data_IF_667763108554
#
_entry.id   IF_667763108554
#
_cell.length_a   1.000
_cell.length_b   1.000
_cell.length_c   1.000
_cell.angle_alpha   90.00
_cell.angle_beta   90.00
_cell.angle_gamma   90.00
#
_symmetry.space_group_name_H-M   'P 1'
#
loop_
_entity.id
_entity.type
_entity.pdbx_description
1 polymer ?
#
# COMPACT_ATOMS: atom_id res chain seq x y z
N UNK A 1 -1.51 47.07 34.87
CA UNK A 1 -0.33 46.17 34.16
C UNK A 1 -0.52 45.02 34.20
N UNK A 2 -1.25 44.33 32.73
CA UNK A 2 -1.23 42.75 32.97
C UNK A 2 0.12 42.42 32.32
N UNK A 3 0.20 41.72 33.32
CA UNK A 3 1.74 40.72 33.20
C UNK A 3 1.28 39.72 31.97
N UNK A 4 1.52 40.27 30.65
CA UNK A 4 1.81 38.93 29.72
C UNK A 4 2.22 37.67 30.43
N UNK A 5 1.33 36.42 30.54
CA UNK A 5 1.85 35.52 30.94
C UNK A 5 3.14 34.59 29.67
N UNK A 6 3.68 34.99 29.39
CA UNK A 6 5.10 34.18 28.64
C UNK A 6 4.86 32.36 28.80
N UNK A 7 3.94 32.50 27.39
CA UNK A 7 3.63 31.16 27.32
C UNK A 7 5.05 30.65 27.27
N UNK A 8 5.20 29.18 28.10
CA UNK A 8 6.03 28.30 27.66
C UNK A 8 6.35 27.84 26.02
N UNK A 9 7.77 27.87 26.32
CA UNK A 9 8.51 27.20 24.45
C UNK A 9 8.99 26.30 25.01
N UNK A 10 8.38 25.35 24.30
CA UNK A 10 9.09 24.03 23.97
C UNK A 10 9.54 23.35 22.61
N UNK A 11 10.39 22.75 22.62
CA UNK A 11 11.19 22.28 21.14
C UNK A 11 10.03 21.08 20.23
N UNK A 12 10.19 21.20 19.27
CA UNK A 12 9.08 20.54 18.40
C UNK A 12 9.19 18.76 18.67
N UNK A 13 10.73 18.31 18.91
CA UNK A 13 10.73 17.31 18.79
C UNK A 13 10.02 16.54 20.42
N UNK A 14 10.13 17.57 21.03
CA UNK A 14 9.59 17.30 22.78
C UNK A 14 8.23 17.65 22.85
N UNK A 15 7.67 18.29 21.88
CA UNK A 15 5.78 18.75 21.59
C UNK A 15 5.22 17.64 21.53
N UNK A 16 5.76 16.91 20.22
CA UNK A 16 5.61 15.84 19.55
C UNK A 16 5.09 14.54 20.46
N UNK A 17 6.72 14.17 21.75
CA UNK A 17 6.23 13.36 22.38
C UNK A 17 5.21 13.39 23.58
N UNK A 18 4.98 14.29 24.15
CA UNK A 18 4.35 15.02 24.97
C UNK A 18 2.82 15.32 24.61
N UNK A 19 2.69 15.14 23.38
CA UNK A 19 1.05 15.19 22.85
C UNK A 19 1.08 13.79 22.65
N UNK A 20 1.81 12.61 22.69
CA UNK A 20 1.95 11.71 22.30
C UNK A 20 1.44 11.21 20.71
N UNK A 21 2.12 11.92 19.67
CA UNK A 21 2.10 12.37 18.38
C UNK A 21 3.68 11.56 18.20
N UNK A 22 4.40 11.45 18.89
CA UNK A 22 5.73 10.65 18.81
C UNK A 22 6.26 9.84 19.97
N UNK A 23 6.73 8.15 19.75
CA UNK A 23 7.00 7.22 20.25
C UNK A 23 8.03 7.47 21.05
N UNK A 24 8.71 8.27 21.15
CA UNK A 24 10.57 9.20 22.00
C UNK A 24 10.42 10.42 20.62
N UNK A 25 11.61 11.27 21.52
CA UNK A 25 12.27 11.84 20.80
C UNK A 25 12.52 12.04 19.78
N UNK A 26 13.46 10.73 19.57
CA UNK A 26 13.92 10.21 18.69
C UNK A 26 13.22 10.14 17.23
N UNK A 27 12.44 9.61 17.49
CA UNK A 27 11.31 9.22 16.54
C UNK A 27 10.24 10.43 16.02
N UNK A 28 9.91 11.37 16.83
CA UNK A 28 10.07 12.60 16.34
C UNK A 28 10.53 13.48 15.80
N UNK A 29 11.95 13.46 16.07
CA UNK A 29 13.13 14.24 15.41
C UNK A 29 13.17 13.34 14.17
N UNK A 30 13.00 12.14 13.91
CA UNK A 30 12.87 11.60 12.19
C UNK A 30 11.58 11.71 11.83
N UNK A 31 10.43 11.53 12.44
CA UNK A 31 9.24 12.40 11.71
C UNK A 31 9.66 13.91 10.98
N UNK A 32 9.86 14.32 11.85
CA UNK A 32 10.19 15.82 11.57
C UNK A 32 11.09 16.19 10.01
N UNK A 33 12.06 15.55 10.26
CA UNK A 33 13.50 15.26 9.06
C UNK A 33 12.68 14.88 8.10
N UNK A 34 11.64 13.36 8.09
CA UNK A 34 10.95 13.24 6.61
C UNK A 34 10.05 13.63 6.32
N UNK A 35 10.15 15.02 6.86
CA UNK A 35 8.52 16.07 6.36
C UNK A 35 7.51 14.97 6.72
N UNK A 36 7.00 14.39 7.63
CA UNK A 36 5.98 13.68 7.86
C UNK A 36 5.29 14.92 9.69
N UNK A 37 5.73 16.05 9.62
CA UNK A 37 4.82 16.88 10.96
C UNK A 37 4.73 17.96 10.11
N UNK A 38 3.48 18.55 10.60
CA UNK A 38 2.37 20.01 10.17
C UNK A 38 2.55 20.56 11.42
N UNK A 39 2.94 21.89 11.27
CA UNK A 39 2.61 22.55 12.29
C UNK A 39 2.07 24.30 11.51
N UNK A 40 0.83 24.65 12.40
CA UNK A 40 0.25 25.38 11.24
C UNK A 40 0.75 27.06 11.04
N UNK A 41 0.60 27.32 9.87
CA UNK A 41 1.11 28.53 10.07
C UNK A 41 3.16 28.54 10.18
N UNK A 42 3.65 27.37 9.83
CA UNK A 42 5.23 27.29 9.86
C UNK A 42 5.59 26.36 8.96
N UNK A 43 6.83 26.72 8.43
CA UNK A 43 7.48 26.32 7.22
C UNK A 43 8.94 26.11 7.77
N UNK A 44 9.91 24.88 6.93
CA UNK A 44 11.41 24.21 6.99
C UNK A 44 11.71 24.13 8.61
N UNK A 45 10.13 23.40 8.78
CA UNK A 45 10.70 22.86 10.73
C UNK A 45 11.95 21.74 10.72
N UNK A 46 12.06 22.29 12.26
CA UNK A 46 13.43 21.67 12.64
C UNK A 46 13.15 20.83 14.00
N UNK A 47 13.81 19.90 14.66
CA UNK A 47 13.31 18.86 15.84
C UNK A 47 13.40 20.37 16.89
N UNK A 48 14.62 21.23 16.95
CA UNK A 48 15.21 22.03 17.69
C UNK A 48 14.37 23.21 17.76
N UNK A 49 13.05 23.21 16.89
CA UNK A 49 12.04 24.15 16.77
C UNK A 49 11.46 24.82 17.95
N UNK A 50 11.76 25.75 18.57
CA UNK A 50 10.78 26.47 19.62
C UNK A 50 9.63 26.24 19.46
N UNK A 51 8.53 26.04 20.03
CA UNK A 51 6.84 26.39 19.63
C UNK A 51 6.18 26.58 20.44
N UNK A 52 5.43 26.83 21.18
CA UNK A 52 4.54 27.06 22.13
C UNK A 52 3.69 25.83 22.57
N UNK A 53 3.40 25.49 23.67
CA UNK A 53 2.82 24.19 24.22
C UNK A 53 1.74 24.10 23.30
N UNK A 54 1.06 25.29 23.24
CA UNK A 54 -0.28 24.71 22.05
C UNK A 54 -0.37 25.30 20.70
N UNK A 55 0.84 25.14 20.38
CA UNK A 55 1.19 25.42 19.13
C UNK A 55 0.37 24.04 18.55
N UNK A 56 -0.61 23.72 17.40
CA UNK A 56 -1.63 23.19 16.45
C UNK A 56 -0.53 22.44 15.88
N UNK A 57 -0.03 21.17 15.96
CA UNK A 57 0.72 19.71 15.18
C UNK A 57 0.22 18.75 14.81
N UNK A 58 0.72 18.48 14.25
CA UNK A 58 0.20 16.90 13.56
C UNK A 58 1.36 16.14 12.76
N UNK A 59 0.89 14.71 12.91
CA UNK A 59 2.04 14.00 12.13
C UNK A 59 1.20 13.38 11.49
N UNK A 60 1.57 13.57 9.93
CA UNK A 60 1.12 13.19 9.05
C UNK A 60 1.07 11.40 9.01
N UNK A 61 -0.31 10.84 9.21
CA UNK A 61 -0.37 9.02 9.39
C UNK A 61 0.44 8.46 8.43
N UNK A 62 1.42 7.81 8.62
CA UNK A 62 2.31 6.32 8.06
C UNK A 62 1.73 5.81 7.13
N UNK A 63 2.40 5.86 5.68
CA UNK A 63 1.46 4.67 4.64
C UNK A 63 0.66 3.71 5.78
N UNK A 64 -0.24 2.92 5.22
CA UNK A 64 -0.92 1.99 5.95
C UNK A 64 -0.40 0.96 4.95
N UNK A 65 -0.21 1.05 4.19
CA UNK A 65 0.15 0.31 2.95
C UNK A 65 1.86 0.21 2.38
N UNK A 66 2.47 -0.91 2.16
CA UNK A 66 3.49 -0.86 1.05
C UNK A 66 3.70 0.07 0.37
N UNK A 67 2.52 0.05 -0.50
CA UNK A 67 2.42 1.12 -1.65
C UNK A 67 1.54 1.92 -1.97
N UNK A 68 1.11 2.26 -3.19
CA UNK A 68 -0.54 3.16 -3.09
C UNK A 68 -1.30 2.19 -3.72
N UNK A 69 -0.91 0.78 -3.71
CA UNK A 69 -2.14 0.26 -4.70
C UNK A 69 -2.77 -0.87 -3.27
N UNK A 70 -2.09 -0.40 -1.76
CA UNK A 70 -3.08 -1.11 -1.01
C UNK A 70 -4.35 -0.39 -0.60
N UNK A 71 -4.20 0.91 -0.89
CA UNK A 71 -5.25 1.81 -0.64
C UNK A 71 -6.65 1.51 -1.83
N UNK A 72 -5.77 1.05 -2.92
CA UNK A 72 -7.00 0.37 -4.33
C UNK A 72 -7.98 -0.70 -3.33
N UNK A 73 -6.73 -1.63 -3.29
CA UNK A 73 -7.49 -3.56 -3.13
C UNK A 73 -7.83 -2.90 -1.53
N UNK A 74 -7.93 -2.41 -0.72
CA UNK A 74 -8.14 -1.85 0.80
C UNK A 74 -10.02 -1.23 0.33
N UNK A 75 -9.96 -0.21 -0.74
CA UNK A 75 -11.10 -0.14 -0.71
C UNK A 75 -12.27 -0.82 -1.67
N UNK A 76 -11.74 -1.56 -2.69
CA UNK A 76 -12.29 -2.60 -3.12
C UNK A 76 -12.95 -3.55 -2.80
N UNK A 77 -12.02 -4.17 -1.59
CA UNK A 77 -12.48 -5.09 -0.47
C UNK A 77 -13.28 -4.56 -0.18
N UNK A 78 -13.45 -3.60 0.88
CA UNK A 78 -14.87 -2.74 1.36
C UNK A 78 -15.82 -2.41 0.71
N UNK A 79 -15.91 -1.90 -0.25
CA UNK A 79 -17.38 -1.23 -1.17
C UNK A 79 -17.70 -2.74 -1.47
N UNK A 80 -17.15 -4.05 -2.18
CA UNK A 80 -17.83 -4.95 -2.49
C UNK A 80 -17.58 -5.88 -1.67
N UNK A 81 -17.76 -5.87 -0.35
CA UNK A 81 -17.97 -6.46 0.76
C UNK A 81 -17.61 -7.82 0.57
N UNK A 82 -16.20 -7.75 -0.28
CA UNK A 82 -15.33 -8.75 -0.40
C UNK A 82 -14.65 -9.33 0.95
N UNK A 83 -14.71 -10.57 1.77
CA UNK A 83 -14.40 -11.37 2.73
C UNK A 83 -12.77 -12.23 1.79
N UNK A 84 -11.84 -11.59 2.20
CA UNK A 84 -10.42 -12.42 1.90
C UNK A 84 -9.73 -13.37 2.90
N UNK A 85 -10.55 -13.36 3.69
CA UNK A 85 -9.98 -13.97 5.54
C UNK A 85 -10.05 -15.71 4.62
N UNK A 86 -8.16 -16.34 5.51
CA UNK A 86 -8.49 -17.60 5.08
C UNK A 86 -8.37 -17.95 3.99
N UNK A 87 -8.15 -17.25 3.13
CA UNK A 87 -8.04 -17.70 1.35
C UNK A 87 -6.91 -17.39 0.72
N UNK A 88 -6.69 -18.76 -0.48
CA UNK A 88 -5.55 -18.51 -1.09
C UNK A 88 -5.56 -17.59 -1.78
N UNK A 89 -4.65 -16.66 -2.09
CA UNK A 89 -4.78 -15.75 -3.01
C UNK A 89 -3.57 -15.50 -4.32
N UNK A 90 -3.67 -14.89 -5.81
CA UNK A 90 -2.98 -14.81 -6.25
C UNK A 90 -2.42 -13.33 -6.86
N UNK A 91 -2.06 -12.72 -6.19
CA UNK A 91 -1.60 -11.06 -6.88
C UNK A 91 -0.92 -11.00 -7.92
N UNK A 92 -1.52 -10.82 -9.34
CA UNK A 92 -0.75 -10.54 -10.57
C UNK A 92 -0.16 -9.07 -10.40
N UNK A 93 1.07 -8.96 -11.25
CA UNK A 93 1.87 -7.38 -10.61
C UNK A 93 1.94 -6.98 -9.42
N UNK A 94 2.59 -7.31 -8.28
CA UNK A 94 2.48 -7.51 -6.90
C UNK A 94 3.62 -5.83 -6.98
N UNK A 95 4.60 -5.98 -7.54
CA UNK A 95 5.52 -5.34 -7.93
C UNK A 95 5.96 -4.51 -6.24
N UNK A 96 5.81 -3.76 -5.93
CA UNK A 96 6.59 -3.56 -4.35
C UNK A 96 5.72 -4.31 -3.24
N UNK A 97 4.35 -4.54 -3.42
CA UNK A 97 3.70 -5.76 -2.24
C UNK A 97 2.50 -5.12 -1.90
N UNK A 98 1.84 -4.16 -2.52
CA UNK A 98 0.86 -3.31 -2.51
C UNK A 98 -0.29 -3.97 -1.69
N UNK A 99 -0.98 -4.79 -3.12
CA UNK A 99 -2.38 -5.32 -2.95
C UNK A 99 -1.67 -6.85 -2.20
N UNK A 100 -0.52 -7.25 -2.10
CA UNK A 100 -0.35 -8.43 -1.35
C UNK A 100 -0.46 -8.19 0.23
N UNK A 101 0.20 -7.08 0.73
CA UNK A 101 0.21 -6.66 1.91
C UNK A 101 -1.18 -6.87 2.66
N UNK A 102 -1.94 -5.95 1.64
CA UNK A 102 -3.62 -5.65 1.92
C UNK A 102 -4.61 -7.15 2.58
N UNK A 103 -4.23 -8.13 1.28
CA UNK A 103 -4.29 -9.62 1.46
C UNK A 103 -4.04 -10.25 2.53
N UNK A 104 -2.95 -10.66 2.61
CA UNK A 104 -1.92 -10.89 3.98
C UNK A 104 -2.42 -10.07 5.73
N UNK A 105 -2.82 -8.50 5.31
CA UNK A 105 -3.31 -7.81 6.76
C UNK A 105 -4.55 -8.39 6.96
N UNK A 106 -5.26 -8.66 5.91
CA UNK A 106 -6.92 -8.56 6.32
C UNK A 106 -7.14 -10.08 6.44
N UNK A 107 -6.04 -11.06 6.75
CA UNK A 107 -5.92 -12.55 7.02
C UNK A 107 -6.01 -13.84 6.27
N UNK A 108 -5.95 -13.14 5.00
CA UNK A 108 -5.32 -14.27 3.30
C UNK A 108 -4.43 -15.38 4.37
N UNK A 109 -4.66 -16.72 4.33
CA UNK A 109 -3.92 -17.73 4.32
C UNK A 109 -2.54 -18.10 3.78
N UNK A 110 -2.60 -17.57 2.49
CA UNK A 110 -1.52 -17.43 1.68
C UNK A 110 -1.66 -16.57 0.31
N UNK A 111 -0.69 -16.24 -0.41
CA UNK A 111 -0.76 -15.15 -1.13
C UNK A 111 0.72 -15.59 -2.29
N UNK A 112 0.02 -15.98 -3.37
CA UNK A 112 0.96 -15.82 -4.44
C UNK A 112 1.36 -14.47 -5.19
N UNK A 113 2.76 -13.76 -5.23
CA UNK A 113 3.03 -12.67 -4.99
C UNK A 113 3.71 -12.83 -6.42
N UNK A 114 2.89 -12.15 -7.84
CA UNK A 114 4.09 -12.45 -8.97
C UNK A 114 4.44 -11.41 -9.76
N UNK A 115 5.23 -11.65 -10.28
CA UNK A 115 5.35 -9.81 -11.38
C UNK A 115 6.74 -10.38 -11.95
N UNK A 116 6.50 -10.01 -13.13
CA UNK A 116 7.74 -10.11 -13.98
C UNK A 116 9.17 -8.99 -13.73
N UNK A 117 8.93 -8.26 -12.57
CA UNK A 117 10.10 -7.79 -12.39
C UNK A 117 10.62 -8.77 -11.12
N UNK A 118 11.85 -8.10 -10.39
CA UNK A 118 12.49 -9.10 -9.94
C UNK A 118 13.45 -7.88 -8.35
N UNK A 119 12.95 -8.51 -7.15
CA UNK A 119 13.46 -7.92 -5.88
C UNK A 119 12.83 -6.69 -5.71
N UNK A 120 11.61 -6.68 -6.29
CA UNK A 120 10.54 -5.32 -5.98
C UNK A 120 10.15 -5.43 -4.79
N UNK A 121 9.46 -6.33 -4.03
CA UNK A 121 8.32 -6.67 -3.01
C UNK A 121 9.50 -5.80 -1.92
N UNK A 122 8.80 -5.22 -1.11
CA UNK A 122 9.14 -4.70 0.12
C UNK A 122 9.51 -6.10 1.35
N UNK A 123 10.30 -5.35 2.23
CA UNK A 123 10.62 -6.80 3.21
C UNK A 123 9.81 -7.15 4.01
N UNK A 124 8.46 -6.15 4.29
CA UNK A 124 7.41 -6.37 5.16
C UNK A 124 6.53 -7.58 4.72
N UNK A 125 6.71 -7.82 3.39
CA UNK A 125 5.80 -8.73 2.78
C UNK A 125 6.68 -9.40 2.47
N UNK A 126 7.91 -9.61 2.03
CA UNK A 126 8.82 -10.59 1.35
C UNK A 126 8.72 -11.47 2.87
N UNK A 127 8.90 -11.29 3.58
CA UNK A 127 9.38 -11.55 5.04
C UNK A 127 8.39 -12.52 5.86
N UNK A 128 6.70 -12.09 5.19
CA UNK A 128 5.44 -13.21 5.88
C UNK A 128 5.81 -14.24 4.92
N UNK A 129 5.84 -15.56 6.05
CA UNK A 129 5.61 -16.80 5.08
C UNK A 129 4.29 -17.52 5.10
N UNK A 130 3.69 -16.64 4.71
CA UNK A 130 2.00 -16.80 3.87
C UNK A 130 2.34 -15.86 2.00
N UNK A 131 3.16 -15.26 1.96
CA UNK A 131 3.92 -14.66 0.79
C UNK A 131 4.73 -15.80 0.04
N UNK A 132 4.24 -16.45 -0.99
CA UNK A 132 5.22 -16.96 -1.76
C UNK A 132 5.56 -15.65 -3.14
N UNK A 133 6.75 -15.56 -2.95
CA UNK A 133 7.39 -14.91 -4.49
C UNK A 133 7.75 -15.33 -5.44
N UNK A 134 6.56 -14.54 -6.71
CA UNK A 134 7.32 -15.37 -7.86
C UNK A 134 7.90 -14.30 -8.85
N UNK A 135 8.89 -13.80 -8.65
CA UNK A 135 9.93 -12.70 -9.42
C UNK A 135 9.72 -13.62 -11.11
N UNK A 136 10.35 -12.54 -11.96
CA UNK A 136 10.77 -12.94 -13.47
C UNK A 136 9.37 -13.86 -14.24
N UNK A 137 8.28 -13.82 -13.62
CA UNK A 137 7.33 -14.29 -13.86
C UNK A 137 5.84 -14.06 -14.86
N UNK A 138 5.94 -13.94 -16.03
CA UNK A 138 5.01 -13.79 -16.93
C UNK A 138 3.61 -14.32 -16.89
N UNK A 139 2.82 -13.61 -15.92
CA UNK A 139 1.22 -14.63 -15.97
C UNK A 139 0.79 -15.11 -16.74
N UNK A 140 0.40 -14.22 -18.27
CA UNK A 140 0.38 -15.68 -19.31
C UNK A 140 1.19 -17.05 -19.38
N UNK A 141 2.23 -17.37 -18.81
CA UNK A 141 2.74 -18.88 -18.52
C UNK A 141 2.17 -19.46 -17.54
N UNK A 142 1.65 -19.34 -16.53
CA UNK A 142 0.79 -20.02 -15.19
C UNK A 142 0.81 -21.29 -15.50
N UNK A 143 1.36 -22.70 -14.94
CA UNK A 143 0.96 -23.42 -14.55
C UNK A 143 0.76 -24.18 -13.28
N UNK A 144 0.04 -25.10 -12.84
CA UNK A 144 0.07 -25.83 -11.81
C UNK A 144 1.51 -26.29 -11.17
N UNK A 145 2.26 -26.16 -12.18
CA UNK A 145 3.68 -26.23 -10.87
C UNK A 145 4.28 -25.09 -10.75
N UNK A 146 3.39 -24.22 -10.99
CA UNK A 146 3.98 -22.88 -10.27
C UNK A 146 2.66 -22.51 -9.22
N UNK A 147 1.47 -22.28 -9.32
CA UNK A 147 0.44 -21.98 -8.61
C UNK A 147 -0.42 -23.68 -8.31
N UNK A 148 0.05 -24.45 -7.43
CA UNK A 148 -0.31 -26.20 -7.40
C UNK A 148 -1.76 -25.90 -6.82
N UNK A 149 -2.30 -24.90 -6.12
CA UNK A 149 -3.36 -25.09 -5.11
C UNK A 149 -4.71 -24.31 -6.01
N UNK A 150 -5.70 -24.69 -5.47
CA UNK A 150 -6.27 -23.76 -6.11
C UNK A 150 -7.11 -21.95 -5.24
N UNK A 151 -7.19 -21.42 -6.03
CA UNK A 151 -7.36 -20.26 -5.43
C UNK A 151 -9.01 -19.60 -5.21
N UNK A 152 -9.15 -18.93 -3.91
CA UNK A 152 -10.22 -18.49 -3.42
C UNK A 152 -10.39 -16.84 -3.70
N UNK A 153 -8.80 -16.27 -4.62
CA UNK A 153 -9.03 -14.66 -5.64
C UNK A 153 -7.62 -14.54 -6.04
N UNK A 154 -8.23 -13.69 -7.15
CA UNK A 154 -6.80 -13.34 -7.93
C UNK A 154 -7.34 -11.73 -7.81
N UNK A 155 -6.26 -10.75 -7.66
CA UNK A 155 -6.17 -9.73 -7.89
C UNK A 155 -4.91 -9.54 -9.22
N UNK A 156 -5.52 -8.41 -10.07
CA UNK A 156 -5.01 -7.93 -11.49
C UNK A 156 -4.60 -6.33 -11.46
N UNK A 157 -3.52 -6.18 -11.31
CA UNK A 157 -2.34 -4.84 -11.25
C UNK A 157 -2.04 -5.00 -12.29
N UNK A 158 -2.07 -5.33 -13.33
CA UNK A 158 -1.27 -5.02 -14.56
C UNK A 158 -1.00 -3.91 -15.51
N UNK A 159 0.19 -3.67 -16.06
CA UNK A 159 0.32 -2.83 -16.65
C UNK A 159 0.93 -3.24 -18.16
N UNK A 160 0.59 -2.12 -19.14
CA UNK A 160 1.41 -2.54 -20.47
C UNK A 160 0.75 -3.98 -21.34
N UNK A 161 -0.37 -4.46 -20.64
CA UNK A 161 -1.25 -5.98 -20.88
C UNK A 161 -2.65 -5.64 -20.70
N UNK A 162 -3.45 -5.90 -22.23
CA UNK A 162 -4.87 -6.24 -21.56
C UNK A 162 -5.50 -7.24 -20.53
N UNK A 163 -6.00 -7.10 -20.27
CA UNK A 163 -7.03 -8.59 -18.98
C UNK A 163 -7.51 -9.03 -19.90
N UNK A 164 -8.09 -8.88 -21.08
CA UNK A 164 -8.46 -9.82 -21.82
C UNK A 164 -7.67 -10.78 -22.41
N UNK A 165 -6.58 -10.60 -22.36
CA UNK A 165 -5.48 -11.75 -22.21
C UNK A 165 -4.91 -12.78 -21.29
N UNK A 166 -5.22 -12.18 -20.42
CA UNK A 166 -5.30 -12.86 -18.54
C UNK A 166 -6.55 -12.93 -18.19
N UNK A 167 -7.71 -13.04 -18.03
CA UNK A 167 -8.99 -13.78 -17.44
C UNK A 167 -9.54 -14.66 -18.32
N UNK A 168 -8.91 -15.31 -19.57
CA UNK A 168 -9.20 -16.43 -19.74
C UNK A 168 -8.42 -17.52 -19.44
N UNK A 169 -7.63 -17.20 -18.83
CA UNK A 169 -6.20 -18.08 -18.71
C UNK A 169 -6.51 -18.60 -17.13
N UNK A 170 -7.46 -17.44 -16.52
CA UNK A 170 -7.43 -17.82 -14.92
C UNK A 170 -8.28 -19.12 -14.34
N UNK A 171 -9.62 -19.65 -15.24
CA UNK A 171 -11.02 -20.88 -14.78
C UNK A 171 -10.02 -22.28 -13.96
N UNK A 172 -9.09 -22.53 -14.88
CA UNK A 172 -8.20 -23.87 -14.75
C UNK A 172 -7.67 -24.40 -12.87
N UNK A 173 -7.36 -22.51 -12.31
CA UNK A 173 -6.66 -22.23 -11.19
C UNK A 173 -7.61 -21.59 -9.88
N UNK A 174 -8.97 -21.81 -10.01
CA UNK A 174 -9.73 -20.98 -9.59
C UNK A 174 -11.05 -21.84 -8.76
N UNK A 175 -10.94 -21.49 -7.26
CA UNK A 175 -12.48 -22.45 -7.07
C UNK A 175 -13.49 -22.37 -7.31
N UNK A 176 -14.79 -22.78 -7.39
CA UNK A 176 -16.07 -22.43 -7.67
C UNK A 176 -16.29 -21.22 -7.82
N UNK A 177 -15.74 -20.61 -6.03
CA UNK A 177 -16.66 -19.19 -5.37
C UNK A 177 -15.55 -18.57 -5.92
N UNK A 178 -14.55 -18.56 -6.22
CA UNK A 178 -13.23 -17.64 -6.64
C UNK A 178 -13.41 -16.45 -6.91
N UNK A 179 -13.49 -14.87 -6.48
CA UNK A 179 -13.52 -13.75 -6.57
C UNK A 179 -12.10 -13.34 -7.52
N UNK A 180 -12.53 -12.44 -8.68
CA UNK A 180 -11.38 -11.89 -9.48
C UNK A 180 -11.52 -10.41 -9.20
N UNK A 181 -10.96 -10.02 -8.71
CA UNK A 181 -10.57 -8.17 -8.70
C UNK A 181 -9.59 -7.90 -9.64
N UNK A 182 -10.21 -7.20 -10.64
CA UNK A 182 -9.81 -6.40 -11.57
C UNK A 182 -9.48 -5.04 -11.74
N UNK A 183 -8.13 -4.46 -11.63
CA UNK A 183 -8.25 -2.75 -11.64
C UNK A 183 -8.22 -2.72 -13.29
N UNK A 184 -9.07 -1.80 -13.85
CA UNK A 184 -9.16 -1.78 -14.97
C UNK A 184 -8.57 -0.62 -15.24
N UNK A 185 -8.05 -0.48 -16.35
CA UNK A 185 -6.73 0.64 -16.70
C UNK A 185 -6.95 1.15 -18.06
N UNK A 186 -7.65 1.99 -18.39
CA UNK A 186 -8.16 2.25 -19.96
C UNK A 186 -7.43 2.26 -20.66
N UNK A 187 -6.20 3.10 -20.38
CA UNK A 187 -5.07 3.56 -21.16
C UNK A 187 -4.08 1.90 -21.73
N UNK A 188 -4.47 0.59 -21.36
CA UNK A 188 -3.81 -0.42 -21.79
C UNK A 188 -5.08 -1.68 -22.46
N UNK A 189 -6.59 -1.14 -22.33
CA UNK A 189 -7.48 -1.65 -22.69
C UNK A 189 -8.18 -1.19 -24.18
N UNK A 190 -7.84 0.21 -24.57
CA UNK A 190 -8.17 0.80 -25.98
C UNK A 190 -7.72 0.69 -26.71
N UNK A 191 -7.71 0.75 -27.99
CA UNK A 191 -7.67 0.65 -29.16
C UNK A 191 -6.29 1.70 -29.47
N UNK A 192 -5.19 1.40 -30.13
CA UNK A 192 -4.45 2.47 -31.05
C UNK A 192 -5.42 3.80 -31.92
N UNK A 193 -5.21 4.44 -30.95
CA UNK A 193 -5.90 6.08 -31.22
C UNK A 193 -6.81 6.33 -30.50
N UNK A 194 -7.54 5.80 -29.01
CA UNK A 194 -8.75 5.83 -28.30
C UNK A 194 -8.07 6.85 -26.94
N UNK A 195 -6.91 6.83 -27.05
CA UNK A 195 -6.35 7.45 -25.73
C UNK A 195 -5.47 8.56 -26.28
N UNK A 196 -5.34 9.75 -25.58
CA UNK A 196 -4.48 10.96 -25.55
C UNK A 196 -3.33 10.74 -25.41
N UNK A 197 -2.09 11.34 -25.55
CA UNK A 197 -0.72 11.62 -25.42
C UNK A 197 -0.55 11.74 -23.71
N UNK A 198 -1.33 12.26 -22.93
CA UNK A 198 -1.68 11.72 -21.30
C UNK A 198 -2.38 10.75 -20.66
N UNK A 199 -2.58 10.07 -21.58
CA UNK A 199 -3.63 9.03 -20.82
C UNK A 199 -5.03 9.07 -20.73
N UNK A 200 -5.59 8.53 -19.09
CA UNK A 200 -6.86 9.55 -18.51
C UNK A 200 -6.61 10.19 -18.40
#
# INVERSE_FOLDING_TARGET
MIKSEKKQRVRLDQLLFEKGLAKSRSNASALIMAGKVIVKGKSNLKPGMFLSEDAEVEVMPGKKWVGRGGEKLEGALKDFGIDNTKGIWLDCGASTGGFTHVLLSNGANKVYAMDVGYGQLDSLVRNDNRAVVIDRFNIRNISKAVVPELLDGVTLDLSFISSRLILPLLPPFLNSNAIVILLFKPQFEAGKGEVGKGGV
#
